data_IF_475139942327
#
_entry.id   IF_475139942327
#
_cell.length_a   1.000
_cell.length_b   1.000
_cell.length_c   1.000
_cell.angle_alpha   90.00
_cell.angle_beta   90.00
_cell.angle_gamma   90.00
#
_symmetry.space_group_name_H-M   'P 1'
#
loop_
_entity.id
_entity.type
_entity.pdbx_description
1 polymer ?
#
# COMPACT_ATOMS: atom_id res chain seq x y z
N UNK A 1 18.40 -20.96 -1.22
CA UNK A 1 17.26 -20.19 -0.16
C UNK A 1 16.23 -19.49 -0.98
N UNK A 2 15.56 -19.04 -0.31
CA UNK A 2 14.07 -17.91 -0.22
C UNK A 2 14.71 -17.10 -1.17
N UNK A 3 15.63 -16.59 -1.06
CA UNK A 3 16.17 -15.37 -1.81
C UNK A 3 16.56 -15.81 -3.25
N UNK A 4 16.80 -16.86 -3.46
CA UNK A 4 17.57 -17.34 -4.65
C UNK A 4 16.53 -17.72 -5.66
N UNK A 5 15.42 -18.06 -4.88
CA UNK A 5 14.44 -18.57 -5.81
C UNK A 5 13.81 -17.78 -6.17
N UNK A 6 13.69 -16.32 -5.58
CA UNK A 6 13.07 -14.88 -5.81
C UNK A 6 14.16 -14.82 -7.08
N UNK A 7 15.07 -14.79 -7.20
CA UNK A 7 16.00 -13.81 -7.90
C UNK A 7 16.01 -14.62 -9.21
N UNK A 8 15.94 -15.79 -9.63
CA UNK A 8 15.40 -16.33 -10.74
C UNK A 8 14.14 -16.47 -11.50
N UNK A 9 13.33 -15.70 -10.35
CA UNK A 9 12.09 -15.15 -11.17
C UNK A 9 12.16 -13.72 -12.36
N UNK A 10 11.62 -13.86 -13.16
CA UNK A 10 11.77 -12.05 -13.84
C UNK A 10 11.51 -10.97 -13.40
N UNK A 11 11.72 -10.00 -14.07
CA UNK A 11 11.34 -8.70 -12.90
C UNK A 11 9.78 -8.93 -12.71
N UNK A 12 8.54 -8.55 -14.06
CA UNK A 12 7.82 -8.53 -14.13
C UNK A 12 7.19 -9.67 -13.62
N UNK A 13 7.53 -10.99 -13.38
CA UNK A 13 7.08 -12.06 -11.94
C UNK A 13 7.35 -11.39 -10.67
N UNK A 14 8.90 -11.38 -10.34
CA UNK A 14 8.39 -10.45 -8.99
C UNK A 14 7.74 -9.35 -8.67
N UNK A 15 7.46 -8.66 -9.79
CA UNK A 15 6.95 -7.52 -9.56
C UNK A 15 5.02 -7.65 -9.37
N UNK A 16 5.03 -9.24 -10.27
CA UNK A 16 3.12 -9.38 -9.54
C UNK A 16 3.05 -10.36 -8.66
N UNK A 17 4.09 -11.13 -7.66
CA UNK A 17 4.56 -11.44 -6.99
C UNK A 17 4.18 -10.81 -5.67
N UNK A 18 5.03 -9.13 -5.60
CA UNK A 18 5.16 -8.34 -4.98
C UNK A 18 3.53 -7.53 -4.71
N UNK A 19 3.21 -7.59 -5.77
CA UNK A 19 1.57 -6.95 -6.42
C UNK A 19 0.34 -7.47 -5.10
N UNK A 20 0.97 -8.69 -5.60
CA UNK A 20 -0.32 -10.00 -4.64
C UNK A 20 -0.13 -10.24 -3.58
N UNK A 21 1.07 -10.38 -2.88
CA UNK A 21 1.67 -9.93 -1.13
C UNK A 21 1.16 -9.02 -0.98
N UNK A 22 1.45 -7.63 -1.74
CA UNK A 22 0.81 -6.30 -1.04
C UNK A 22 -1.06 -6.30 -0.52
N UNK A 23 -1.85 -6.75 -2.09
CA UNK A 23 -2.93 -6.55 -2.02
C UNK A 23 -3.66 -7.60 -0.99
N UNK A 24 -2.72 -8.89 -0.56
CA UNK A 24 -3.11 -10.02 0.33
C UNK A 24 -3.22 -9.25 1.88
N UNK A 25 -2.32 -8.51 2.23
CA UNK A 25 -2.03 -7.98 3.13
C UNK A 25 -2.71 -6.52 3.42
N UNK A 26 -2.98 -5.96 2.41
CA UNK A 26 -4.26 -4.82 2.60
C UNK A 26 -5.52 -5.08 2.60
N UNK A 27 -6.24 -6.59 2.46
CA UNK A 27 -7.17 -7.26 2.30
C UNK A 27 -7.41 -7.42 4.44
N UNK A 28 -6.66 -8.07 4.68
CA UNK A 28 -6.75 -8.78 6.29
C UNK A 28 -6.28 -7.48 7.23
N UNK A 29 -5.54 -6.12 6.64
CA UNK A 29 -5.20 -4.76 7.47
C UNK A 29 -6.42 -4.08 7.12
N UNK A 30 -7.89 -3.86 6.01
CA UNK A 30 -9.22 -3.46 6.17
C UNK A 30 -9.83 -4.10 6.88
N UNK A 31 -9.85 -5.49 6.61
CA UNK A 31 -10.77 -6.99 7.77
C UNK A 31 -10.57 -6.05 9.46
N UNK A 32 -9.54 -5.65 9.90
CA UNK A 32 -9.52 -5.67 10.96
C UNK A 32 -9.67 -4.42 11.48
N UNK A 33 -10.09 -3.72 10.62
CA UNK A 33 -10.81 -2.28 11.00
C UNK A 33 -12.63 -2.15 11.28
N UNK A 34 -13.07 -1.16 12.20
CA UNK A 34 -14.53 -1.27 12.57
C UNK A 34 -15.44 -0.47 11.66
N UNK A 35 -16.68 -1.52 11.29
CA UNK A 35 -17.42 -0.69 9.77
C UNK A 35 -17.55 0.59 9.70
N UNK A 36 -17.57 1.31 11.25
CA UNK A 36 -18.18 2.65 10.82
C UNK A 36 -17.57 3.35 11.09
N UNK A 37 -16.04 3.74 10.20
CA UNK A 37 -15.49 4.86 9.98
C UNK A 37 -14.91 5.22 8.71
N UNK A 38 -15.25 6.38 8.51
CA UNK A 38 -14.94 7.16 7.54
C UNK A 38 -14.08 6.44 6.16
N UNK A 39 -13.69 6.61 4.76
CA UNK A 39 -13.16 6.36 3.97
C UNK A 39 -12.08 7.14 4.11
N UNK A 40 -11.99 8.23 4.49
CA UNK A 40 -10.80 9.31 4.64
C UNK A 40 -10.35 8.92 5.62
N UNK A 41 -10.71 7.95 7.30
CA UNK A 41 -9.56 7.41 8.37
C UNK A 41 -9.27 6.14 7.87
N UNK A 42 -10.11 5.31 7.14
CA UNK A 42 -9.54 3.80 6.95
C UNK A 42 -8.30 4.27 5.97
N UNK A 43 -8.24 5.17 5.22
CA UNK A 43 -7.11 5.64 4.07
C UNK A 43 -5.61 5.92 5.11
N UNK A 44 -5.82 6.97 5.87
CA UNK A 44 -4.83 7.31 6.92
C UNK A 44 -4.98 5.96 8.08
N UNK A 45 -5.66 5.38 8.57
CA UNK A 45 -5.56 4.10 9.12
C UNK A 45 -4.86 2.87 8.70
N UNK A 46 -4.75 3.13 6.94
CA UNK A 46 -4.55 1.92 6.24
C UNK A 46 -2.65 2.34 6.72
N UNK A 47 -2.20 3.58 5.97
CA UNK A 47 -1.18 4.19 5.89
C UNK A 47 -0.44 3.79 6.97
N UNK A 48 -0.89 4.38 8.51
CA UNK A 48 0.30 4.20 9.53
C UNK A 48 0.09 2.71 9.63
N UNK A 49 -0.78 1.91 9.20
CA UNK A 49 -0.37 0.21 9.78
C UNK A 49 0.69 0.24 8.77
N UNK A 50 0.60 0.65 7.49
CA UNK A 50 2.14 -0.13 6.85
C UNK A 50 3.52 0.12 7.03
N UNK A 51 3.03 1.78 7.12
CA UNK A 51 4.76 2.76 7.07
C UNK A 51 4.77 2.60 8.60
N UNK A 52 4.07 2.84 9.87
CA UNK A 52 4.35 2.48 11.10
C UNK A 52 4.33 4.33 11.23
N UNK A 53 4.19 5.24 10.85
CA UNK A 53 4.30 6.53 10.69
C UNK A 53 2.81 6.89 10.51
N UNK A 54 2.92 8.29 12.02
CA UNK A 54 1.03 9.18 11.69
C UNK A 54 1.42 10.06 10.57
N UNK A 55 0.06 9.57 9.79
CA UNK A 55 -0.48 11.02 8.67
C UNK A 55 -0.48 12.28 9.45
N UNK A 56 0.80 13.44 9.07
CA UNK A 56 0.41 14.68 9.31
C UNK A 56 -0.59 15.40 8.88
N UNK A 57 -0.82 16.30 9.08
CA UNK A 57 -2.41 17.31 8.29
C UNK A 57 -1.77 17.80 7.45
N UNK A 58 -0.34 17.75 7.23
CA UNK A 58 0.13 18.64 6.15
C UNK A 58 0.12 18.10 4.70
N UNK A 59 -0.71 16.67 5.16
CA UNK A 59 -0.74 15.60 3.87
C UNK A 59 -2.30 15.72 3.40
N UNK A 60 -3.26 16.33 4.01
CA UNK A 60 -4.53 16.61 4.33
C UNK A 60 -5.17 17.76 3.35
N UNK A 61 -4.30 18.80 2.59
CA UNK A 61 -4.04 19.45 1.76
C UNK A 61 -3.46 19.08 0.26
N UNK A 62 -2.97 17.97 0.52
CA UNK A 62 -2.28 17.75 -1.39
C UNK A 62 -3.07 16.90 -1.81
N UNK A 63 -4.23 17.63 -3.03
CA UNK A 63 -4.59 17.13 -4.11
C UNK A 63 -3.70 16.69 -4.57
N UNK A 64 -3.82 15.27 -5.17
CA UNK A 64 -3.38 14.19 -5.79
C UNK A 64 -1.96 14.83 -6.55
N UNK A 65 -0.98 14.70 -6.91
CA UNK A 65 -0.25 15.08 -8.10
C UNK A 65 -1.14 14.58 -9.38
N UNK A 66 -1.22 15.36 -10.27
CA UNK A 66 -1.92 14.82 -11.56
C UNK A 66 -0.66 14.42 -11.77
N UNK A 67 -1.16 13.28 -12.40
CA UNK A 67 -0.23 12.53 -13.63
C UNK A 67 0.50 13.54 -14.31
N UNK A 68 2.27 13.83 -13.81
CA UNK A 68 2.75 14.98 -14.86
C UNK A 68 3.15 13.43 -15.83
N UNK A 69 3.48 13.78 -17.15
CA UNK A 69 3.96 12.70 -18.01
C UNK A 69 5.15 11.96 -17.68
N UNK A 70 4.81 10.59 -17.95
CA UNK A 70 5.73 9.97 -18.81
C UNK A 70 6.59 10.10 -19.83
N UNK A 71 7.43 10.77 -19.58
CA UNK A 71 8.07 10.99 -21.11
C UNK A 71 8.88 9.60 -21.11
#
# INVERSE_FOLDING_TARGET
MIRDRIMKLSGAQRFIMGARMFESARVIVLASFSGNISELERKRMLYERFYGERLTSAVETAEAPKSEAAV
#
